data_IF_494860782092
#
_entry.id   IF_494860782092
#
_cell.length_a   1.000
_cell.length_b   1.000
_cell.length_c   1.000
_cell.angle_alpha   90.00
_cell.angle_beta   90.00
_cell.angle_gamma   90.00
#
_symmetry.space_group_name_H-M   'P 1'
#
loop_
_entity.id
_entity.type
_entity.pdbx_description
1 polymer ?
#
# COMPACT_ATOMS: atom_id res chain seq x y z
N UNK A 1 8.31 2.48 -0.78
CA UNK A 1 8.20 3.98 -0.77
C UNK A 1 9.92 4.22 -0.01
N UNK A 2 10.43 5.06 -0.44
CA UNK A 2 11.96 5.16 0.91
C UNK A 2 11.90 6.81 0.48
N UNK A 3 12.85 7.45 1.77
CA UNK A 3 12.54 8.86 1.52
C UNK A 3 13.54 9.26 0.01
N UNK A 4 13.23 10.45 -0.03
CA UNK A 4 13.92 10.80 -1.28
C UNK A 4 13.63 10.34 -2.75
N UNK A 5 12.46 9.48 -2.44
CA UNK A 5 11.77 8.72 -3.79
C UNK A 5 10.95 9.90 -4.51
N UNK A 6 11.07 9.98 -5.48
CA UNK A 6 10.69 11.40 -6.52
C UNK A 6 9.10 11.07 -6.59
N UNK A 7 7.70 11.54 -6.24
CA UNK A 7 6.46 11.26 -6.57
C UNK A 7 5.97 12.51 -7.41
N UNK A 8 5.75 12.20 -8.84
CA UNK A 8 5.10 12.62 -9.44
C UNK A 8 3.71 12.63 -9.11
N UNK A 9 2.54 13.79 -9.17
CA UNK A 9 1.64 13.70 -8.72
C UNK A 9 0.69 14.58 -9.71
N UNK A 10 0.25 14.02 -10.89
CA UNK A 10 -0.32 14.19 -12.27
C UNK A 10 -2.24 14.60 -11.88
N UNK A 11 -2.44 15.47 -11.41
CA UNK A 11 -4.36 15.89 -11.08
C UNK A 11 -4.64 15.65 -12.35
N UNK A 12 -4.07 16.50 -13.63
CA UNK A 12 -4.84 16.13 -14.96
C UNK A 12 -5.03 15.09 -15.05
N UNK A 13 -4.31 14.40 -15.51
CA UNK A 13 -4.07 13.04 -15.92
C UNK A 13 -4.38 11.96 -14.50
N UNK A 14 -5.26 12.23 -13.61
CA UNK A 14 -5.15 11.47 -12.41
C UNK A 14 -4.14 10.11 -11.95
N UNK A 15 -2.69 10.58 -12.43
CA UNK A 15 -1.83 9.80 -12.70
C UNK A 15 -1.01 9.95 -11.38
N UNK A 16 -0.24 8.92 -10.21
CA UNK A 16 0.42 8.95 -9.18
C UNK A 16 1.67 8.57 -9.71
N UNK A 17 2.65 8.53 -9.90
CA UNK A 17 3.71 7.78 -10.04
C UNK A 17 5.05 7.75 -9.22
N UNK A 18 5.81 7.16 -8.99
CA UNK A 18 7.52 7.08 -8.61
C UNK A 18 8.44 6.92 -9.27
N UNK A 19 8.93 7.83 -9.47
CA UNK A 19 10.21 7.94 -10.56
C UNK A 19 11.17 6.94 -9.60
N UNK A 20 11.12 5.79 -10.47
CA UNK A 20 11.94 4.39 -9.86
C UNK A 20 11.94 3.92 -11.08
N UNK A 21 13.29 3.12 -11.45
CA UNK A 21 13.13 2.37 -12.31
C UNK A 21 12.22 0.61 -11.98
N UNK A 22 11.97 0.19 -13.07
CA UNK A 22 11.13 -1.00 -12.70
C UNK A 22 11.86 -2.06 -12.25
N UNK A 23 12.90 -2.22 -12.54
CA UNK A 23 13.79 -3.31 -12.07
C UNK A 23 14.28 -2.61 -10.54
N UNK A 24 14.00 -1.71 -10.12
CA UNK A 24 14.36 -1.10 -8.56
C UNK A 24 13.25 -1.07 -7.68
N UNK A 25 12.45 -1.25 -8.41
CA UNK A 25 10.93 -1.47 -7.57
C UNK A 25 10.62 -3.00 -7.85
N UNK A 26 11.19 -4.05 -8.53
CA UNK A 26 11.19 -5.27 -8.31
C UNK A 26 11.90 -6.15 -7.08
N UNK A 27 12.91 -5.26 -7.03
CA UNK A 27 13.89 -5.75 -6.27
C UNK A 27 13.08 -5.33 -4.75
N UNK A 28 12.91 -3.86 -4.39
CA UNK A 28 12.25 -3.41 -3.21
C UNK A 28 11.15 -4.44 -2.86
N UNK A 29 10.60 -4.78 -3.48
CA UNK A 29 8.65 -5.48 -3.96
C UNK A 29 9.35 -7.18 -3.50
N UNK A 30 10.54 -7.47 -3.64
CA UNK A 30 10.90 -8.94 -3.27
C UNK A 30 11.74 -9.10 -1.86
N UNK A 31 12.19 -7.89 -1.60
CA UNK A 31 12.53 -7.68 -0.28
C UNK A 31 11.99 -7.37 1.04
N UNK A 32 10.43 -6.89 0.38
CA UNK A 32 9.53 -5.98 1.27
C UNK A 32 8.72 -7.35 2.26
N UNK A 33 8.67 -7.20 3.41
CA UNK A 33 8.11 -8.02 4.65
C UNK A 33 7.20 -7.25 5.34
N UNK A 34 6.16 -8.10 5.44
CA UNK A 34 4.55 -6.76 6.09
C UNK A 34 4.83 -7.93 7.64
N UNK A 35 4.80 -7.21 8.65
CA UNK A 35 4.72 -7.71 10.14
C UNK A 35 3.31 -7.02 10.43
N UNK A 36 2.30 -8.31 10.37
CA UNK A 36 1.07 -7.13 11.18
C UNK A 36 1.23 -6.65 12.73
N UNK A 37 1.06 -5.67 13.31
CA UNK A 37 1.19 -5.26 14.32
C UNK A 37 0.00 -6.30 15.72
N UNK A 38 0.33 -6.99 16.05
CA UNK A 38 -0.10 -8.18 17.07
C UNK A 38 -0.62 -7.29 18.30
N UNK A 39 -0.71 -6.04 18.67
CA UNK A 39 -1.49 -5.17 19.76
C UNK A 39 -3.27 -4.93 18.90
N UNK A 40 -3.38 -5.06 17.52
CA UNK A 40 -4.79 -4.95 17.25
C UNK A 40 -5.53 -6.22 17.71
N UNK A 41 -6.53 -5.49 18.36
CA UNK A 41 -7.57 -6.41 19.11
C UNK A 41 -8.76 -6.14 19.02
N UNK A 42 -10.05 -7.11 19.52
CA UNK A 42 -11.52 -6.82 19.20
C UNK A 42 -11.85 -6.98 17.74
N UNK A 43 -12.87 -5.71 17.90
CA UNK A 43 -13.31 -5.12 16.28
C UNK A 43 -12.42 -4.96 15.59
N UNK A 44 -11.12 -3.95 15.99
CA UNK A 44 -10.37 -3.33 15.11
C UNK A 44 -9.13 -4.66 14.27
N UNK A 45 -9.37 -6.03 14.56
CA UNK A 45 -8.27 -7.25 14.23
C UNK A 45 -9.62 -8.56 13.19
N UNK A 46 -11.01 -7.91 13.62
CA UNK A 46 -11.91 -8.45 12.85
C UNK A 46 -11.82 -7.37 11.25
N UNK A 47 -11.83 -6.37 11.61
CA UNK A 47 -11.85 -5.58 10.15
C UNK A 47 -10.45 -5.51 9.55
N UNK A 48 -9.37 -5.53 9.50
CA UNK A 48 -7.90 -5.72 9.62
C UNK A 48 -7.82 -6.74 8.85
N UNK A 49 -8.94 -7.80 9.10
CA UNK A 49 -8.87 -9.28 8.35
C UNK A 49 -9.51 -9.25 7.33
N UNK A 50 -10.71 -8.94 7.56
CA UNK A 50 -11.74 -8.88 6.20
C UNK A 50 -12.03 -7.42 5.29
N UNK A 51 -11.98 -6.40 5.96
CA UNK A 51 -11.70 -5.41 4.89
C UNK A 51 -11.62 -5.65 3.40
N UNK A 52 -12.39 -5.34 2.53
CA UNK A 52 -11.62 -5.17 1.47
C UNK A 52 -11.13 -4.00 1.05
N UNK A 53 -10.22 -3.93 -0.32
CA UNK A 53 -9.78 -2.82 -0.99
C UNK A 53 -10.74 -1.44 -0.80
N UNK A 54 -10.28 -0.31 -0.43
CA UNK A 54 -10.62 0.84 -0.85
C UNK A 54 -11.88 0.74 -2.05
N UNK A 55 -10.66 0.35 -3.23
CA UNK A 55 -11.67 0.51 -4.50
C UNK A 55 -13.01 -0.47 -4.64
N UNK A 56 -12.59 -1.14 -3.68
CA UNK A 56 -13.60 -2.07 -3.55
C UNK A 56 -15.30 -1.44 -2.55
N UNK A 57 -15.05 -0.57 -2.17
CA UNK A 57 -15.52 0.21 -1.25
C UNK A 57 -15.43 -0.28 0.31
N UNK A 58 -14.36 -0.65 0.76
CA UNK A 58 -13.69 -1.36 1.85
C UNK A 58 -14.97 -1.58 2.75
N UNK A 59 -15.93 -2.82 2.26
CA UNK A 59 -16.77 -3.65 2.37
C UNK A 59 -15.76 -4.42 3.69
N UNK A 60 -16.37 -5.22 4.76
CA UNK A 60 -16.21 -7.14 5.00
C UNK A 60 -16.43 -7.67 3.87
N UNK A 61 -15.44 -8.54 3.60
CA UNK A 61 -15.79 -10.05 2.75
C UNK A 61 -15.12 -10.95 3.94
#
# INVERSE_FOLDING_TARGET
VRDGDKIPVDVINKRLDVHISDEEMARRRSEWRYTPDSSISGYLARYAKLVSSASEGAVLK
#
